data_IF_878530737046
#
_entry.id   IF_878530737046
#
_cell.length_a   1.000
_cell.length_b   1.000
_cell.length_c   1.000
_cell.angle_alpha   90.00
_cell.angle_beta   90.00
_cell.angle_gamma   90.00
#
_symmetry.space_group_name_H-M   'P 1'
#
loop_
_entity.id
_entity.type
_entity.pdbx_description
1 polymer ?
#
# COMPACT_ATOMS: atom_id res chain seq x y z
N UNK A 1 2.64 -18.12 -0.37
CA UNK A 1 1.48 -17.21 0.53
C UNK A 1 2.08 -17.90 2.32
N UNK A 2 2.82 -18.22 3.09
CA UNK A 2 3.21 -18.57 4.44
C UNK A 2 2.80 -17.95 5.49
N UNK A 3 3.11 -16.53 5.19
CA UNK A 3 2.72 -15.50 6.56
C UNK A 3 0.81 -15.54 6.67
N UNK A 4 0.14 -15.63 6.01
CA UNK A 4 -1.50 -15.47 6.06
C UNK A 4 -1.61 -16.83 7.48
N UNK A 5 -1.03 -17.91 7.17
CA UNK A 5 -1.23 -18.58 8.72
C UNK A 5 -0.57 -18.63 9.77
N UNK A 6 0.71 -17.28 9.77
CA UNK A 6 0.62 -16.68 10.76
C UNK A 6 -0.05 -15.84 11.18
N UNK A 7 -0.81 -15.38 10.83
CA UNK A 7 -2.06 -14.44 11.31
C UNK A 7 -3.23 -15.26 12.79
N UNK A 8 -3.20 -16.85 12.58
CA UNK A 8 -3.93 -17.25 13.72
C UNK A 8 -3.00 -17.62 14.79
N UNK A 9 -3.51 -16.92 15.76
CA UNK A 9 -3.51 -16.80 16.87
C UNK A 9 -2.59 -15.76 17.38
N UNK A 10 -2.14 -14.70 16.41
CA UNK A 10 -1.29 -14.02 16.29
C UNK A 10 -1.60 -12.99 17.34
N UNK A 11 -0.11 -12.52 18.07
CA UNK A 11 -0.43 -11.49 19.48
C UNK A 11 0.14 -10.01 18.92
N UNK A 12 -0.77 -9.24 19.08
CA UNK A 12 -0.16 -8.15 18.28
C UNK A 12 0.94 -7.41 19.84
N UNK A 13 2.22 -7.10 19.54
CA UNK A 13 2.68 -6.56 20.87
C UNK A 13 2.05 -5.32 21.33
N UNK A 14 2.05 -5.69 23.14
CA UNK A 14 1.63 -4.50 23.71
C UNK A 14 2.40 -3.67 23.87
N UNK A 15 3.53 -3.43 23.23
CA UNK A 15 4.63 -2.30 23.59
C UNK A 15 4.27 -1.22 21.71
N UNK A 16 4.74 -0.10 21.88
CA UNK A 16 5.03 0.78 20.34
C UNK A 16 6.17 0.49 19.80
N UNK A 17 6.06 -1.06 19.41
CA UNK A 17 7.07 -1.58 18.36
C UNK A 17 6.20 -1.08 16.88
N UNK A 18 6.98 -0.90 16.17
CA UNK A 18 7.02 -0.67 14.39
C UNK A 18 7.52 -2.12 14.05
N UNK A 19 6.17 -2.31 13.22
CA UNK A 19 6.56 -3.53 12.34
C UNK A 19 6.68 -2.38 10.66
N UNK A 20 8.04 -3.26 10.20
CA UNK A 20 8.37 -2.65 8.92
C UNK A 20 8.03 -4.11 7.88
N UNK A 21 8.16 -3.35 6.51
CA UNK A 21 8.34 -4.27 5.67
C UNK A 21 7.06 -4.08 4.51
N UNK A 22 7.39 -4.94 2.95
CA UNK A 22 6.31 -5.07 2.33
C UNK A 22 6.20 -6.69 1.73
N UNK A 23 5.39 -6.23 0.54
CA UNK A 23 5.21 -7.50 -0.27
C UNK A 23 4.33 -8.90 0.86
N UNK A 24 4.68 -10.04 1.08
CA UNK A 24 3.87 -10.89 2.30
C UNK A 24 4.14 -9.92 3.54
N UNK A 25 4.49 -9.48 4.22
CA UNK A 25 4.33 -8.88 5.49
C UNK A 25 3.20 -8.23 5.14
N UNK A 26 2.36 -7.68 4.39
CA UNK A 26 1.20 -7.47 4.19
C UNK A 26 -0.26 -7.74 4.92
N UNK A 27 0.14 -9.36 4.88
CA UNK A 27 -0.49 -9.69 6.54
C UNK A 27 -0.73 -9.47 7.45
N UNK A 28 0.55 -9.38 7.77
CA UNK A 28 0.65 -8.61 9.53
C UNK A 28 0.20 -6.65 9.37
N UNK A 29 0.56 -6.16 8.23
CA UNK A 29 0.37 -5.16 8.32
C UNK A 29 -1.34 -4.46 8.45
N UNK A 30 -2.14 -5.90 7.56
CA UNK A 30 -3.59 -5.49 7.85
C UNK A 30 -3.92 -5.88 9.11
N UNK A 31 -3.12 -7.33 9.87
CA UNK A 31 -3.60 -6.97 11.78
C UNK A 31 -3.15 -5.87 11.88
N UNK A 32 -2.21 -5.29 11.79
CA UNK A 32 -2.06 -3.74 12.58
C UNK A 32 -3.14 -2.59 12.07
N UNK A 33 -3.35 -2.70 11.30
CA UNK A 33 -4.29 -2.06 10.79
C UNK A 33 -5.65 -2.05 11.16
N UNK A 34 -5.87 -3.45 11.48
CA UNK A 34 -6.90 -3.85 11.42
C UNK A 34 -6.91 -3.47 13.35
N UNK A 35 -6.44 -3.52 13.96
CA UNK A 35 -6.27 -3.04 15.45
C UNK A 35 -6.46 -1.45 15.42
N UNK A 36 -6.08 -0.81 14.52
CA UNK A 36 -6.01 0.44 15.03
C UNK A 36 -4.52 1.10 15.08
N UNK A 37 -3.69 0.57 14.61
CA UNK A 37 -2.02 0.59 14.67
C UNK A 37 -1.24 1.00 13.29
N UNK A 38 -0.22 2.11 13.93
CA UNK A 38 0.84 2.34 12.96
C UNK A 38 1.35 1.13 12.32
N UNK A 39 1.91 0.80 10.42
CA UNK A 39 2.95 -0.07 10.76
C UNK A 39 3.61 0.86 9.21
N UNK A 40 4.75 0.33 9.29
CA UNK A 40 5.30 1.00 7.81
C UNK A 40 5.77 0.11 6.75
N UNK A 41 5.41 0.25 5.67
CA UNK A 41 5.65 -0.02 4.07
C UNK A 41 7.44 0.53 4.11
N UNK A 42 7.67 -0.47 3.75
CA UNK A 42 8.85 -0.45 3.61
C UNK A 42 10.21 -1.83 3.36
N UNK A 43 11.64 -1.60 3.07
CA UNK A 43 12.63 -2.80 2.62
C UNK A 43 12.50 -3.40 3.78
N UNK A 44 12.77 -4.64 3.82
CA UNK A 44 13.30 -5.68 4.75
C UNK A 44 14.68 -5.39 5.19
N UNK A 45 14.90 -6.54 6.36
CA UNK A 45 16.34 -6.59 6.72
C UNK A 45 17.56 -6.73 5.89
N UNK A 46 16.86 -8.00 5.09
CA UNK A 46 17.82 -8.10 4.07
C UNK A 46 18.22 -7.41 3.04
N UNK A 47 17.54 -6.22 2.81
CA UNK A 47 17.91 -5.26 1.56
C UNK A 47 18.69 -4.34 2.46
N UNK A 48 18.54 -4.16 3.57
CA UNK A 48 19.29 -2.86 4.38
C UNK A 48 20.91 -2.53 4.12
N UNK A 49 21.67 -3.81 3.67
CA UNK A 49 22.99 -3.74 3.30
C UNK A 49 23.21 -3.28 1.86
N UNK A 50 22.19 -3.16 1.29
CA UNK A 50 22.47 -3.04 -0.10
C UNK A 50 21.28 -1.30 -0.50
N UNK A 51 21.05 -0.85 0.36
CA UNK A 51 19.98 0.37 -0.13
C UNK A 51 20.74 1.91 -0.02
N UNK A 52 20.46 2.22 -0.48
CA UNK A 52 21.01 3.37 -1.00
C UNK A 52 20.39 4.45 0.00
N UNK A 53 20.96 5.53 0.54
CA UNK A 53 20.36 6.58 0.91
C UNK A 53 19.61 7.47 0.76
N UNK A 54 18.78 7.09 -0.17
CA UNK A 54 17.55 7.80 -0.63
C UNK A 54 16.66 7.22 0.39
N UNK A 55 16.60 5.88 -0.06
CA UNK A 55 15.70 4.80 1.04
C UNK A 55 15.79 4.87 2.04
N UNK A 56 17.12 4.42 2.58
CA UNK A 56 18.02 4.23 3.51
C UNK A 56 17.33 5.61 4.83
N UNK A 57 17.86 6.69 4.24
CA UNK A 57 17.58 8.14 5.14
C UNK A 57 16.24 8.57 5.50
N UNK A 58 14.81 8.42 4.47
CA UNK A 58 13.75 8.40 4.99
C UNK A 58 12.98 7.34 5.48
N UNK A 59 13.73 6.15 6.04
CA UNK A 59 13.57 5.16 6.48
C UNK A 59 13.64 5.45 8.03
N UNK A 60 14.83 5.80 8.75
CA UNK A 60 15.47 5.78 9.49
C UNK A 60 14.69 7.25 10.69
N UNK A 61 14.54 8.19 9.26
CA UNK A 61 13.53 9.80 9.86
C UNK A 61 12.16 9.57 9.87
N UNK A 62 11.27 8.01 9.28
CA UNK A 62 10.49 8.17 9.99
C UNK A 62 10.17 7.70 11.09
N UNK A 63 11.47 6.21 11.24
CA UNK A 63 11.61 5.67 12.37
C UNK A 63 11.93 6.40 14.03
N UNK A 64 12.23 7.44 13.71
CA UNK A 64 13.46 8.19 14.50
C UNK A 64 12.14 9.46 15.35
N UNK A 65 11.68 10.19 13.93
CA UNK A 65 11.38 11.49 14.03
C UNK A 65 9.57 11.64 13.59
N UNK A 66 9.25 11.64 15.16
CA UNK A 66 7.60 12.23 14.66
C UNK A 66 7.31 13.39 13.84
N UNK A 67 8.22 13.92 13.14
CA UNK A 67 7.56 15.03 12.68
C UNK A 67 8.03 14.61 11.32
N UNK A 68 8.90 14.03 10.97
CA UNK A 68 8.58 13.57 9.43
C UNK A 68 7.43 12.95 8.82
N UNK A 69 7.22 13.50 7.97
CA UNK A 69 5.87 13.43 6.67
C UNK A 69 6.22 13.51 4.86
N UNK A 70 6.30 12.33 5.03
CA UNK A 70 6.80 12.09 3.51
C UNK A 70 5.62 12.46 2.38
N UNK A 71 6.53 13.02 1.87
CA UNK A 71 5.30 13.03 0.01
C UNK A 71 6.18 11.95 -0.97
N UNK A 72 5.04 10.71 -1.42
CA UNK A 72 5.21 10.60 -2.73
C UNK A 72 4.62 11.04 -3.79
N UNK A 73 5.25 10.87 -4.55
CA UNK A 73 5.04 11.58 -5.89
C UNK A 73 5.00 10.21 -7.05
N UNK A 74 4.00 10.42 -8.14
CA UNK A 74 3.82 9.63 -9.23
C UNK A 74 2.76 9.99 -10.20
N UNK A 75 2.38 9.48 -11.10
CA UNK A 75 1.39 10.18 -12.37
C UNK A 75 0.21 10.47 -11.75
N UNK A 76 -0.51 11.50 -11.95
CA UNK A 76 -2.24 11.61 -11.98
C UNK A 76 -2.64 11.09 -12.56
N UNK A 77 -3.76 9.76 -11.93
CA UNK A 77 -4.55 8.86 -13.17
C UNK A 77 -5.84 9.30 -13.67
N UNK A 78 -6.68 9.57 -12.13
CA UNK A 78 -8.10 10.13 -11.74
C UNK A 78 -8.28 11.08 -11.36
N UNK A 79 -8.49 12.64 -11.58
CA UNK A 79 -8.45 13.96 -10.68
C UNK A 79 -9.74 13.96 -9.56
N UNK A 80 -9.33 14.45 -8.36
CA UNK A 80 -10.06 15.05 -7.53
C UNK A 80 -9.20 14.63 -6.24
N UNK A 81 -9.11 14.69 -4.84
CA UNK A 81 -8.50 14.96 -3.68
C UNK A 81 -9.51 14.07 -2.64
N UNK A 82 -8.54 13.23 -2.02
CA UNK A 82 -8.74 12.27 -0.65
C UNK A 82 -7.95 12.09 0.53
N UNK A 83 -8.80 12.46 1.75
CA UNK A 83 -7.82 12.30 2.86
C UNK A 83 -8.62 11.18 3.63
N UNK A 84 -7.89 10.01 4.21
CA UNK A 84 -7.95 9.02 4.97
C UNK A 84 -6.71 8.33 5.17
N UNK A 85 -7.22 7.30 6.18
CA UNK A 85 -5.76 6.33 6.61
C UNK A 85 -5.61 5.89 5.15
N UNK A 86 -3.85 5.50 5.35
CA UNK A 86 -3.40 4.67 3.77
C UNK A 86 -2.94 3.77 4.21
N UNK A 87 -4.20 2.46 3.53
CA UNK A 87 -4.22 0.94 4.31
C UNK A 87 -4.05 0.42 2.86
N UNK A 88 -3.52 -0.80 3.08
CA UNK A 88 -3.27 -1.62 1.91
C UNK A 88 -2.06 -2.28 1.80
N UNK A 89 -1.00 -2.19 0.82
CA UNK A 89 -0.02 -3.06 0.39
C UNK A 89 0.15 -4.10 -0.36
N UNK A 90 0.84 -5.23 -0.50
CA UNK A 90 0.79 -6.26 -1.88
C UNK A 90 -1.21 -6.57 -1.81
N UNK A 91 -1.16 -6.08 -3.27
CA UNK A 91 -2.84 -6.53 -3.51
C UNK A 91 -2.99 -7.82 -3.56
N UNK A 92 -1.79 -8.82 -4.07
CA UNK A 92 -2.30 -10.31 -3.85
C UNK A 92 -2.51 -11.10 -2.99
N UNK A 93 -1.50 -10.25 -1.70
CA UNK A 93 -1.53 -10.76 -0.19
C UNK A 93 -3.56 -9.63 0.51
N UNK A 94 -3.43 -8.31 0.29
CA UNK A 94 -4.44 -8.00 1.11
C UNK A 94 -5.65 -8.65 0.13
N UNK A 95 -5.56 -9.29 -0.92
CA UNK A 95 -7.20 -9.75 -1.50
C UNK A 95 -7.63 -10.75 -0.44
N UNK A 96 -7.08 -11.99 0.11
CA UNK A 96 -6.92 -13.03 0.86
C UNK A 96 -7.48 -12.65 1.91
N UNK A 97 -7.23 -11.45 2.75
CA UNK A 97 -7.53 -10.85 3.74
C UNK A 97 -9.09 -10.62 3.86
N UNK A 98 -9.77 -10.78 2.55
CA UNK A 98 -11.12 -10.64 2.24
C UNK A 98 -12.18 -11.39 3.51
N UNK A 99 -12.64 -11.01 4.22
CA UNK A 99 -13.81 -11.63 4.69
C UNK A 99 -12.75 -11.86 6.24
N UNK A 100 -11.83 -11.71 6.82
CA UNK A 100 -11.07 -11.90 7.60
C UNK A 100 -10.75 -11.16 8.88
N UNK A 101 -10.38 -10.86 10.33
CA UNK A 101 -10.63 -9.40 10.47
C UNK A 101 -9.56 -8.97 10.84
N UNK A 102 -8.62 -9.47 10.03
CA UNK A 102 -7.22 -8.97 9.41
C UNK A 102 -7.32 -7.81 8.37
N UNK A 103 -8.50 -7.81 7.83
CA UNK A 103 -8.62 -7.37 6.56
C UNK A 103 -8.93 -5.55 7.27
N UNK A 104 -8.18 -4.37 6.94
CA UNK A 104 -8.28 -2.85 7.35
C UNK A 104 -9.62 -2.35 7.38
N UNK A 105 -9.74 -1.76 8.21
CA UNK A 105 -11.40 -0.91 7.71
C UNK A 105 -10.77 0.14 6.41
N UNK A 106 -11.55 0.17 5.86
CA UNK A 106 -11.93 0.73 4.15
C UNK A 106 -13.00 1.76 4.24
N UNK A 107 -13.53 2.02 5.04
CA UNK A 107 -14.58 3.29 5.00
C UNK A 107 -13.54 4.63 5.13
N UNK A 108 -13.53 4.94 4.01
CA UNK A 108 -13.09 6.30 3.80
C UNK A 108 -11.46 6.30 3.66
N UNK A 109 -10.96 5.20 3.74
CA UNK A 109 -9.67 4.91 3.68
C UNK A 109 -8.70 5.09 2.30
N UNK A 110 -7.73 5.51 2.25
CA UNK A 110 -6.87 5.87 0.51
C UNK A 110 -6.05 4.24 0.55
N UNK A 111 -6.59 3.42 -0.34
CA UNK A 111 -6.03 2.23 -0.49
C UNK A 111 -4.99 2.31 -1.39
N UNK A 112 -4.06 1.78 -1.27
CA UNK A 112 -2.60 1.72 -1.30
C UNK A 112 -2.52 0.15 -2.05
N UNK A 113 -1.79 -0.02 -3.51
CA UNK A 113 -1.53 -1.43 -4.20
C UNK A 113 -0.30 -1.41 -4.62
N UNK A 114 0.51 -2.50 -4.77
CA UNK A 114 1.63 -2.67 -5.15
C UNK A 114 1.87 -4.38 -5.52
N UNK A 115 2.15 -4.60 -6.12
CA UNK A 115 2.67 -6.35 -6.37
C UNK A 115 3.53 -6.71 -7.50
N UNK A 116 3.98 -7.80 -7.60
CA UNK A 116 5.17 -8.38 -8.26
C UNK A 116 4.82 -9.66 -9.11
N UNK A 117 5.10 -9.83 -10.32
CA UNK A 117 5.41 -11.47 -11.25
C UNK A 117 3.51 -11.76 -11.39
N UNK A 118 2.54 -10.92 -10.92
CA UNK A 118 1.64 -11.21 -11.30
C UNK A 118 1.17 -10.75 -12.91
N UNK A 119 0.36 -12.10 -13.62
CA UNK A 119 0.49 -11.76 -14.91
C UNK A 119 -0.98 -10.74 -14.78
N UNK A 120 -1.42 -9.95 -16.06
CA UNK A 120 -1.96 -9.14 -16.31
C UNK A 120 -3.89 -9.57 -15.96
N UNK A 121 -4.15 -10.75 -16.62
CA UNK A 121 -5.21 -11.52 -15.91
C UNK A 121 -5.45 -11.73 -14.72
N UNK A 122 -4.70 -11.99 -13.70
CA UNK A 122 -4.58 -12.15 -12.19
C UNK A 122 -4.73 -10.91 -11.45
N UNK A 123 -4.26 -9.68 -12.18
CA UNK A 123 -4.52 -8.26 -11.60
C UNK A 123 -5.67 -7.73 -11.55
N UNK A 124 -6.29 -8.27 -12.78
CA UNK A 124 -7.84 -7.91 -13.56
C UNK A 124 -8.88 -8.54 -12.05
N UNK A 125 -8.43 -10.07 -12.43
CA UNK A 125 -9.15 -11.20 -11.54
C UNK A 125 -9.34 -10.53 -10.13
N UNK A 126 -8.19 -10.01 -9.61
CA UNK A 126 -7.87 -9.14 -8.10
C UNK A 126 -8.93 -8.44 -7.76
N UNK A 127 -8.74 -7.17 -8.73
CA UNK A 127 -9.14 -6.37 -8.92
C UNK A 127 -10.81 -6.19 -9.20
N UNK A 128 -11.17 -7.29 -9.82
CA UNK A 128 -12.89 -7.59 -9.93
C UNK A 128 -13.17 -8.60 -8.52
N UNK A 129 -12.73 -8.90 -7.77
CA UNK A 129 -12.61 -9.67 -6.95
C UNK A 129 -13.14 -8.68 -5.93
N UNK A 130 -11.59 -7.86 -5.51
CA UNK A 130 -12.52 -6.15 -4.77
C UNK A 130 -13.53 -5.41 -5.10
N UNK A 131 -13.88 -5.17 -6.16
CA UNK A 131 -15.12 -4.77 -6.84
C UNK A 131 -16.10 -4.95 -6.02
N UNK A 132 -16.24 -6.72 -6.26
CA UNK A 132 -17.58 -7.37 -6.04
C UNK A 132 -18.04 -7.67 -4.52
N UNK A 133 -16.55 -7.31 -3.66
CA UNK A 133 -16.66 -7.53 -2.27
C UNK A 133 -17.00 -5.84 -1.56
N UNK A 134 -17.15 -5.10 -2.72
CA UNK A 134 -17.37 -3.35 -2.55
C UNK A 134 -16.53 -3.13 -1.82
N UNK A 135 -15.08 -3.47 -1.56
CA UNK A 135 -14.12 -2.51 -1.81
C UNK A 135 -14.18 -1.37 -1.86
N UNK A 136 -14.49 -0.90 -3.11
CA UNK A 136 -13.77 0.40 -3.92
C UNK A 136 -15.33 1.45 -3.73
N UNK A 137 -16.49 0.69 -2.86
CA UNK A 137 -17.68 1.40 -2.61
C UNK A 137 -17.35 2.38 -1.35
N UNK A 138 -16.22 1.99 -0.58
CA UNK A 138 -16.07 2.46 1.06
C UNK A 138 -14.72 3.00 0.86
N UNK A 139 -14.18 2.84 0.36
CA UNK A 139 -12.76 3.81 -0.02
C UNK A 139 -12.65 5.40 -0.89
N UNK A 140 -11.97 6.09 0.15
CA UNK A 140 -11.87 7.20 -0.38
C UNK A 140 -11.03 7.58 -1.75
N UNK A 141 -10.19 6.89 -1.95
CA UNK A 141 -9.18 7.16 -3.25
C UNK A 141 -8.36 5.88 -3.55
N UNK A 142 -6.99 5.79 -4.65
CA UNK A 142 -6.57 4.53 -4.92
C UNK A 142 -5.18 5.38 -5.29
N UNK A 143 -4.14 4.98 -4.38
CA UNK A 143 -2.84 5.04 -4.42
C UNK A 143 -2.19 3.78 -5.05
N UNK A 144 -1.61 4.12 -6.71
CA UNK A 144 -1.11 2.35 -6.88
C UNK A 144 0.61 2.73 -7.13
N UNK A 145 1.06 1.78 -6.60
CA UNK A 145 2.74 1.70 -6.31
C UNK A 145 3.34 1.09 -7.54
N UNK A 146 4.14 0.27 -7.43
CA UNK A 146 5.26 -0.55 -8.37
C UNK A 146 4.37 -2.06 -8.92
N UNK A 147 4.06 -2.30 -9.99
CA UNK A 147 3.82 -3.20 -10.46
C UNK A 147 4.87 -4.33 -11.16
N UNK A 148 6.00 -4.87 -10.50
CA UNK A 148 7.66 -4.96 -10.93
C UNK A 148 7.12 -6.39 -11.56
N UNK A 149 7.10 -6.86 -12.76
CA UNK A 149 7.22 -7.76 -14.31
C UNK A 149 6.09 -8.51 -13.82
N UNK A 150 4.80 -7.81 -14.21
CA UNK A 150 3.43 -7.71 -14.34
C UNK A 150 3.03 -8.07 -15.38
N UNK A 151 3.77 -7.93 -16.44
CA UNK A 151 3.45 -8.13 -17.82
C UNK A 151 3.37 -9.09 -18.63
N UNK A 152 2.63 -8.83 -19.32
CA UNK A 152 2.39 -10.56 -20.53
C UNK A 152 3.09 -10.08 -22.16
N UNK A 153 3.00 -11.21 -23.03
CA UNK A 153 3.60 -10.50 -24.07
C UNK A 153 3.28 -9.61 -25.01
N UNK A 154 1.47 -9.36 -24.82
CA UNK A 154 1.04 -8.63 -25.86
C UNK A 154 -0.09 -7.44 -25.00
N UNK A 155 0.14 -7.67 -23.83
CA UNK A 155 -0.24 -6.77 -22.27
C UNK A 155 0.11 -6.16 -21.44
N UNK A 156 0.53 -5.14 -20.93
CA UNK A 156 1.24 -4.49 -20.00
C UNK A 156 0.61 -4.71 -18.23
N UNK A 157 0.78 -4.78 -17.54
CA UNK A 157 0.06 -4.83 -16.76
C UNK A 157 -0.69 -3.62 -15.64
N UNK A 158 0.57 -2.70 -16.42
CA UNK A 158 -0.20 -1.26 -16.02
C UNK A 158 -1.16 -0.73 -16.26
N UNK A 159 -1.19 -0.88 -17.89
CA UNK A 159 -2.26 -0.79 -18.87
C UNK A 159 -4.11 -1.08 -18.32
N UNK A 160 -3.69 -2.42 -17.73
CA UNK A 160 -5.11 -2.96 -16.80
C UNK A 160 -5.51 -2.39 -15.44
N UNK A 161 -4.53 -2.05 -15.30
CA UNK A 161 -4.67 -1.38 -13.97
C UNK A 161 -5.20 0.10 -14.31
N UNK A 162 -4.15 0.75 -15.11
CA UNK A 162 -4.90 2.15 -15.62
C UNK A 162 -6.42 2.36 -15.95
N UNK A 163 -6.71 1.15 -16.84
CA UNK A 163 -8.41 1.22 -17.24
C UNK A 163 -9.41 0.72 -15.91
N UNK A 164 -9.06 -0.21 -15.23
CA UNK A 164 -9.87 -0.69 -14.19
C UNK A 164 -9.67 0.12 -12.59
N UNK A 165 -8.85 1.15 -12.55
CA UNK A 165 -8.43 2.24 -11.80
C UNK A 165 -9.57 3.68 -12.08
N UNK A 166 -9.22 4.04 -13.67
CA UNK A 166 -10.35 4.62 -14.15
C UNK A 166 -11.43 4.61 -14.09
N UNK A 167 -11.86 2.81 -14.27
CA UNK A 167 -13.39 2.51 -13.92
C UNK A 167 -14.12 2.95 -12.41
N UNK A 168 -13.63 2.91 -11.74
CA UNK A 168 -13.76 3.14 -9.84
C UNK A 168 -14.32 4.18 -10.10
N UNK A 169 -13.60 5.78 -10.90
CA UNK A 169 -14.31 7.29 -10.76
C UNK A 169 -13.72 7.51 -9.37
N UNK A 170 -12.84 7.15 -8.87
CA UNK A 170 -12.16 7.35 -7.38
C UNK A 170 -10.40 8.32 -7.85
N UNK A 171 -10.17 9.12 -7.07
CA UNK A 171 -9.13 10.10 -7.08
C UNK A 171 -8.09 8.82 -6.86
N UNK A 172 -6.84 8.89 -8.25
CA UNK A 172 -5.96 7.94 -8.22
C UNK A 172 -4.74 8.64 -8.30
N UNK A 173 -3.92 7.87 -7.77
CA UNK A 173 -2.22 8.17 -8.40
C UNK A 173 -1.59 6.98 -8.70
N UNK A 174 -1.03 7.05 -9.75
CA UNK A 174 0.06 5.79 -10.11
C UNK A 174 1.48 5.62 -10.59
N UNK A 175 2.07 4.87 -9.88
CA UNK A 175 3.81 4.99 -10.09
C UNK A 175 4.22 5.78 -9.01
N UNK A 176 3.54 5.43 -7.61
CA UNK A 176 4.57 5.81 -6.34
C UNK A 176 5.69 5.29 -6.36
N UNK A 177 6.42 5.89 -5.93
CA UNK A 177 7.89 4.81 -5.91
C UNK A 177 7.86 4.16 -4.51
N UNK A 178 6.98 2.52 -4.67
CA UNK A 178 7.01 1.91 -3.60
C UNK A 178 6.85 0.58 -4.04
N UNK A 179 6.95 -0.34 -3.53
CA UNK A 179 6.48 -2.08 -3.90
C UNK A 179 7.87 -2.83 -4.45
N UNK A 180 8.10 -3.90 -5.20
CA UNK A 180 9.17 -4.26 -5.47
C UNK A 180 9.92 -3.31 -6.87
N UNK A 181 9.91 -2.78 -7.30
CA UNK A 181 10.78 -1.76 -8.06
C UNK A 181 12.09 -1.58 -7.31
N UNK A 182 13.14 -0.34 -8.60
CA UNK A 182 14.22 -0.19 -7.79
C UNK A 182 14.04 1.12 -6.47
N UNK A 183 13.10 1.53 -6.63
CA UNK A 183 12.96 2.10 -5.00
C UNK A 183 11.65 2.27 -4.32
N UNK A 184 11.36 1.83 -3.49
CA UNK A 184 10.83 1.06 -2.24
C UNK A 184 10.95 2.20 -1.52
N UNK A 185 10.47 3.67 -1.57
CA UNK A 185 10.18 4.73 -0.50
C UNK A 185 9.01 4.47 0.93
N UNK A 186 9.71 4.20 1.73
CA UNK A 186 8.93 3.95 2.93
C UNK A 186 7.86 4.96 3.53
N UNK A 187 6.97 4.61 3.56
CA UNK A 187 6.08 5.22 4.42
C UNK A 187 4.93 4.40 5.56
N UNK A 188 4.23 5.47 6.69
CA UNK A 188 3.11 4.81 7.48
C UNK A 188 2.18 4.24 6.94
N UNK A 189 1.57 3.02 7.08
CA UNK A 189 0.45 2.17 6.52
C UNK A 189 -0.31 2.51 7.74
N UNK A 190 -1.66 2.95 8.10
CA UNK A 190 -2.59 3.18 8.73
C UNK A 190 -2.71 4.51 9.32
N UNK A 191 -1.97 5.59 8.93
CA UNK A 191 -1.48 6.75 8.84
C UNK A 191 -2.07 7.91 8.11
N UNK A 192 -2.94 8.96 8.61
CA UNK A 192 -3.54 9.88 7.63
C UNK A 192 -2.82 10.28 6.22
N UNK A 193 -3.15 10.19 5.37
CA UNK A 193 -2.54 11.70 4.70
C UNK A 193 -3.62 11.92 3.25
N UNK A 194 -3.17 12.56 2.52
CA UNK A 194 -3.95 13.44 1.43
C UNK A 194 -3.78 12.88 0.26
N UNK A 195 -4.60 11.79 -1.00
CA UNK A 195 -4.25 12.04 -1.91
C UNK A 195 -4.70 13.18 -3.03
N UNK A 196 -3.65 13.45 -3.79
CA UNK A 196 -4.08 14.32 -5.01
C UNK A 196 -4.30 13.54 -5.99
N UNK A 197 -5.07 13.58 -6.87
CA UNK A 197 -4.97 12.57 -8.34
C UNK A 197 -5.35 13.88 -9.19
N UNK A 198 -5.07 15.13 -9.25
CA UNK A 198 -4.62 15.76 -10.19
C UNK A 198 -3.14 16.22 -10.09
N UNK A 199 -2.38 16.69 -8.93
CA UNK A 199 -1.19 16.89 -8.66
C UNK A 199 -0.29 15.74 -8.67
N UNK A 200 -0.73 14.62 -8.64
CA UNK A 200 0.09 13.12 -8.82
C UNK A 200 0.28 13.02 -7.08
N UNK A 201 0.40 13.12 -6.16
CA UNK A 201 0.84 13.23 -4.77
C UNK A 201 0.27 12.30 -4.00
N UNK A 202 0.65 11.61 -3.03
CA UNK A 202 0.22 11.17 -1.62
C UNK A 202 1.31 11.67 -0.68
N UNK A 203 0.39 13.40 0.70
CA UNK A 203 0.84 13.67 0.77
C UNK A 203 0.61 13.17 2.96
N UNK A 204 1.70 12.64 3.57
CA UNK A 204 1.39 12.20 4.78
C UNK A 204 0.84 13.65 5.58
N UNK A 205 -0.02 13.24 6.43
CA UNK A 205 -0.38 14.56 7.25
C UNK A 205 0.01 13.68 9.12
N UNK A 206 0.50 13.37 9.60
CA UNK A 206 1.14 12.61 10.47
C UNK A 206 2.35 11.70 10.03
N UNK A 207 2.84 11.67 11.50
CA UNK A 207 4.18 10.64 11.22
C UNK A 207 4.07 9.37 11.88
N UNK A 208 5.32 8.63 11.47
CA UNK A 208 5.20 7.10 11.70
C UNK A 208 5.06 6.80 13.40
N UNK A 209 5.73 7.45 14.15
CA UNK A 209 5.90 7.24 15.56
C UNK A 209 5.52 9.02 16.22
N UNK A 210 4.71 8.66 17.65
CA UNK A 210 4.19 9.83 18.01
C UNK A 210 5.18 10.37 19.20
#
# INVERSE_FOLDING_TARGET
EQLVRLLEGLKLPQANKLLVGFSDITALHGAFQAAGRISVHGPVVTQLGALGARVADPLFRLLESPSERPVLRGAPLTGGQAEGPVVGGNLSVLTRLLGTPFLPALDGAVLFFEDVTERPYRLDRMWHHLALAGAFRRVAGLALGTFTGCDDKDLAGEQVLRELAVATGLPCVMGLPAGHGDDNQPFALGARARLDGNEGTLTFLEGAVA
#
